data_IF_036916857649
#
_entry.id   IF_036916857649
#
_cell.length_a   1.000
_cell.length_b   1.000
_cell.length_c   1.000
_cell.angle_alpha   90.00
_cell.angle_beta   90.00
_cell.angle_gamma   90.00
#
_symmetry.space_group_name_H-M   'P 1'
#
loop_
_entity.id
_entity.type
_entity.pdbx_description
1 polymer ?
#
# COMPACT_ATOMS: atom_id res chain seq x y z
N UNK A 1 25.19 14.83 24.88
CA UNK A 1 24.11 14.72 24.20
C UNK A 1 23.48 13.51 24.44
N UNK A 2 22.41 13.01 25.04
CA UNK A 2 21.95 11.81 25.36
C UNK A 2 21.00 11.64 24.23
N UNK A 3 21.12 10.71 23.39
CA UNK A 3 19.98 10.46 22.78
C UNK A 3 19.16 9.99 22.75
N UNK A 4 17.68 10.39 23.18
CA UNK A 4 16.53 9.33 23.70
C UNK A 4 16.25 8.63 22.32
N UNK A 5 16.88 7.25 22.60
CA UNK A 5 16.68 6.29 21.55
C UNK A 5 15.19 5.42 22.48
N UNK A 6 14.16 5.56 21.66
CA UNK A 6 12.92 5.32 22.00
C UNK A 6 12.66 4.04 21.15
N UNK A 7 11.91 3.17 22.40
CA UNK A 7 11.81 1.80 21.34
C UNK A 7 10.87 1.53 20.62
N UNK A 8 11.14 0.32 19.60
CA UNK A 8 9.75 0.22 18.81
C UNK A 8 10.74 -0.93 18.23
N UNK A 9 9.94 -1.31 17.13
CA UNK A 9 9.79 -2.36 16.72
C UNK A 9 10.07 -2.53 14.96
N UNK A 10 10.67 -3.38 14.18
CA UNK A 10 10.38 -3.31 13.01
C UNK A 10 9.92 -4.66 12.49
N UNK A 11 9.16 -4.38 11.64
CA UNK A 11 8.65 -5.81 11.07
C UNK A 11 9.07 -5.85 9.43
N UNK A 12 9.85 -6.76 9.10
CA UNK A 12 9.39 -7.34 7.76
C UNK A 12 8.78 -8.27 6.97
N UNK A 13 7.60 -8.03 6.44
CA UNK A 13 6.67 -8.58 5.82
C UNK A 13 7.10 -9.01 4.40
N UNK A 14 7.59 -10.06 4.07
CA UNK A 14 7.46 -10.74 2.48
C UNK A 14 6.06 -11.45 1.52
N UNK A 15 6.37 -11.93 0.52
CA UNK A 15 5.46 -12.92 0.22
C UNK A 15 4.91 -11.51 -0.99
N UNK A 16 3.66 -11.71 -1.61
CA UNK A 16 2.97 -10.67 -3.14
C UNK A 16 1.96 -9.77 -2.27
N UNK A 17 3.40 -8.93 -1.47
CA UNK A 17 2.30 -7.56 -0.44
C UNK A 17 3.02 -6.27 -1.48
N UNK A 18 3.22 -6.19 -2.59
CA UNK A 18 3.23 -4.91 -3.43
C UNK A 18 2.48 -5.03 -3.96
N UNK A 19 1.71 -4.02 -4.60
CA UNK A 19 0.70 -4.03 -6.18
C UNK A 19 -0.84 -4.53 -5.69
N UNK A 20 -0.65 -4.86 -4.52
CA UNK A 20 -1.83 -5.43 -3.75
C UNK A 20 -2.82 -4.50 -3.03
N UNK A 21 -2.49 -3.31 -2.66
CA UNK A 21 -3.11 -2.54 -2.18
C UNK A 21 -2.59 -2.64 -0.59
N UNK A 22 -1.46 -3.33 0.08
CA UNK A 22 -1.40 -3.63 0.91
C UNK A 22 -0.56 -2.75 2.26
N UNK A 23 0.18 -1.54 1.45
CA UNK A 23 0.45 -0.67 1.88
C UNK A 23 -0.87 0.34 2.54
N UNK A 24 -1.94 0.73 2.11
CA UNK A 24 -2.91 1.08 2.35
C UNK A 24 -4.08 0.36 3.75
N UNK A 25 -3.64 -0.95 3.35
CA UNK A 25 -4.56 -1.96 4.44
C UNK A 25 -3.82 -1.69 5.52
N UNK A 26 -2.20 -1.71 5.64
CA UNK A 26 -1.34 -1.44 6.84
C UNK A 26 -2.04 -0.58 7.68
N UNK A 27 -1.81 0.81 6.71
CA UNK A 27 -2.04 2.33 7.27
C UNK A 27 -3.83 1.81 8.03
N UNK A 28 -4.45 1.77 7.12
CA UNK A 28 -6.10 1.40 8.16
C UNK A 28 -5.85 0.34 8.92
N UNK A 29 -5.40 -0.77 9.59
CA UNK A 29 -4.89 -1.68 10.20
C UNK A 29 -4.24 -0.59 11.36
N UNK A 30 -3.20 0.09 11.49
CA UNK A 30 -2.32 0.92 11.94
C UNK A 30 -3.74 2.10 12.67
N UNK A 31 -4.28 3.10 12.21
CA UNK A 31 -5.45 3.50 12.21
C UNK A 31 -6.40 2.92 13.60
N UNK A 32 -6.65 1.95 12.90
CA UNK A 32 -8.08 1.15 13.90
C UNK A 32 -7.22 0.55 15.64
N UNK A 33 -6.09 0.30 15.19
CA UNK A 33 -5.52 0.14 16.69
C UNK A 33 -4.44 1.52 17.00
N UNK A 34 -4.76 2.18 16.54
CA UNK A 34 -4.19 3.73 17.42
C UNK A 34 -2.84 3.51 17.44
N UNK A 35 -2.10 3.00 16.62
CA UNK A 35 -0.54 2.43 16.37
C UNK A 35 0.04 3.91 15.78
N UNK A 36 1.24 4.05 16.41
CA UNK A 36 2.51 4.94 15.53
C UNK A 36 4.01 4.15 14.94
N UNK A 37 3.78 4.87 14.09
CA UNK A 37 5.05 4.21 13.22
C UNK A 37 5.26 4.65 11.62
N UNK A 38 5.22 4.18 10.58
CA UNK A 38 5.27 3.60 9.58
C UNK A 38 5.31 2.51 8.37
N UNK A 39 4.99 2.95 7.62
CA UNK A 39 4.72 1.59 6.23
C UNK A 39 5.84 2.00 5.03
N UNK A 40 6.81 1.62 4.22
CA UNK A 40 7.04 1.49 3.36
C UNK A 40 7.33 0.09 2.49
N UNK A 41 7.73 0.04 1.08
CA UNK A 41 8.03 -0.90 0.34
C UNK A 41 9.56 -0.88 0.29
N UNK A 42 9.89 -1.78 0.58
CA UNK A 42 11.49 -2.00 -0.40
C UNK A 42 11.75 -3.05 -1.13
N UNK A 43 12.92 -3.27 -1.23
CA UNK A 43 12.99 -4.97 -2.38
C UNK A 43 12.95 -5.91 -2.19
N UNK A 44 12.65 -6.08 -1.36
CA UNK A 44 12.05 -7.52 0.07
C UNK A 44 10.69 -7.80 -0.09
N UNK A 45 10.36 -6.44 0.22
CA UNK A 45 9.02 -6.77 0.49
C UNK A 45 8.26 -5.29 0.69
N UNK A 46 7.65 -5.33 2.49
CA UNK A 46 7.25 -4.07 3.48
C UNK A 46 7.49 -4.41 4.58
N UNK A 47 8.44 -2.81 4.35
CA UNK A 47 8.32 -2.83 6.32
C UNK A 47 7.82 -2.06 7.08
N UNK A 48 7.31 -2.42 8.13
CA UNK A 48 6.72 -1.82 8.86
C UNK A 48 7.37 -1.40 10.19
N UNK A 49 7.61 -0.12 11.07
CA UNK A 49 8.16 0.15 12.02
C UNK A 49 6.81 0.60 12.60
N UNK A 50 6.54 0.45 13.55
CA UNK A 50 5.67 0.40 15.05
C UNK A 50 6.64 1.02 16.47
N UNK A 51 5.80 1.68 17.20
CA UNK A 51 6.40 2.25 18.34
C UNK A 51 6.02 1.25 19.65
N UNK A 52 4.44 0.78 19.32
CA UNK A 52 3.70 -0.33 20.17
C UNK A 52 4.50 -1.68 19.98
N UNK A 53 3.77 -2.44 21.06
CA UNK A 53 3.89 -4.18 20.78
C UNK A 53 3.15 -4.72 19.47
N UNK A 54 4.25 -4.90 18.42
CA UNK A 54 3.23 -5.95 17.20
C UNK A 54 2.26 -6.66 17.59
N UNK A 55 2.14 -7.83 18.75
CA UNK A 55 1.26 -8.45 18.87
C UNK A 55 0.20 -8.75 18.01
N UNK A 56 -0.85 -7.85 18.38
CA UNK A 56 -2.40 -7.43 17.76
C UNK A 56 -2.42 -7.43 16.33
N UNK A 57 -1.43 -6.49 16.42
CA UNK A 57 -1.07 -5.58 14.53
C UNK A 57 -0.92 -7.24 13.82
N UNK A 58 0.16 -8.19 14.37
CA UNK A 58 0.19 -8.79 13.60
C UNK A 58 -0.61 -10.13 13.60
N UNK A 59 -1.13 -10.67 14.32
CA UNK A 59 -2.53 -11.23 14.59
C UNK A 59 -3.89 -10.82 13.38
N UNK A 60 -3.85 -9.26 13.43
CA UNK A 60 -4.74 -8.89 12.45
C UNK A 60 -4.30 -8.86 11.09
N UNK A 61 -3.37 -8.35 10.91
CA UNK A 61 -2.67 -8.44 9.53
C UNK A 61 -3.34 -9.48 8.66
N UNK A 62 -2.87 -10.71 9.26
CA UNK A 62 -3.32 -12.09 8.24
C UNK A 62 -4.46 -12.14 8.68
N UNK A 63 -5.33 -11.64 9.14
CA UNK A 63 -7.30 -12.17 9.66
C UNK A 63 -7.63 -11.37 8.26
N UNK A 64 -7.79 -9.95 7.63
CA UNK A 64 -8.19 -9.39 6.87
C UNK A 64 -6.89 -8.99 5.61
N UNK A 65 -5.81 -9.90 5.03
CA UNK A 65 -5.23 -9.43 4.24
C UNK A 65 -6.30 -9.12 2.74
N UNK A 66 -5.51 -8.31 2.20
CA UNK A 66 -6.20 -8.07 0.88
C UNK A 66 -6.03 -8.73 -0.19
N UNK A 67 -7.35 -8.95 -1.10
CA UNK A 67 -7.31 -10.43 -1.86
C UNK A 67 -6.60 -11.20 -2.58
N UNK A 68 -5.32 -10.18 -2.95
CA UNK A 68 -4.35 -10.30 -4.22
C UNK A 68 -3.22 -10.83 -2.96
N UNK A 69 -3.47 -10.70 -1.82
CA UNK A 69 -2.24 -10.04 -1.08
C UNK A 69 -1.94 -11.70 -0.61
N UNK A 70 -0.61 -11.96 -0.58
CA UNK A 70 -0.37 -13.16 0.83
C UNK A 70 1.28 -12.92 1.46
N UNK A 71 0.65 -13.16 2.52
CA UNK A 71 2.29 -12.81 3.37
C UNK A 71 2.85 -14.71 3.78
N UNK A 72 4.27 -14.11 3.10
CA UNK A 72 4.74 -15.99 3.35
C UNK A 72 5.39 -15.74 4.96
N UNK A 73 5.95 -14.73 5.16
CA UNK A 73 6.63 -14.56 6.33
C UNK A 73 6.88 -12.97 7.01
N UNK A 74 6.56 -13.27 8.36
CA UNK A 74 6.94 -11.73 8.99
C UNK A 74 7.84 -11.93 10.10
N UNK A 75 8.71 -11.25 9.92
CA UNK A 75 9.72 -11.09 11.21
C UNK A 75 10.31 -9.85 11.46
N UNK A 76 10.21 -10.15 12.90
CA UNK A 76 10.29 -8.57 14.12
C UNK A 76 11.43 -8.62 14.71
N UNK A 77 12.33 -7.46 14.56
CA UNK A 77 13.52 -7.24 15.36
C UNK A 77 13.42 -5.71 15.64
N UNK A 78 13.76 -5.54 17.12
CA UNK A 78 14.19 -4.45 17.52
C UNK A 78 14.59 -2.75 17.04
N UNK A 79 14.01 -2.08 17.21
CA UNK A 79 13.62 -0.89 16.21
C UNK A 79 13.97 0.37 17.30
N UNK A 80 14.97 1.54 16.90
CA UNK A 80 15.58 2.75 17.82
C UNK A 80 14.94 3.95 16.74
N UNK A 81 13.93 4.33 17.62
CA UNK A 81 13.14 6.03 16.81
C UNK A 81 14.78 7.21 17.00
N UNK A 82 14.75 7.48 16.77
CA UNK A 82 15.63 8.75 16.45
C UNK A 82 14.75 10.27 17.33
N UNK A 83 13.34 9.87 17.12
CA UNK A 83 12.27 10.89 17.15
C UNK A 83 11.17 10.09 16.99
N UNK A 84 10.12 9.97 18.33
CA UNK A 84 8.60 9.23 18.05
C UNK A 84 7.97 9.90 17.16
N UNK A 85 7.67 9.07 16.47
CA UNK A 85 6.36 9.30 15.13
C UNK A 85 4.74 9.74 15.94
N UNK A 86 4.26 10.48 15.34
CA UNK A 86 2.97 11.12 16.00
C UNK A 86 1.86 10.67 15.89
N UNK A 87 2.62 10.43 14.51
CA UNK A 87 0.97 9.33 14.20
C UNK A 87 1.44 8.11 13.22
N UNK A 88 0.73 7.21 12.48
CA UNK A 88 1.08 6.24 11.69
C UNK A 88 1.07 6.84 9.86
N UNK A 89 2.22 6.77 9.04
CA UNK A 89 2.61 7.20 7.71
C UNK A 89 2.81 6.19 6.90
N UNK A 90 2.26 6.24 5.71
CA UNK A 90 3.01 5.58 4.81
C UNK A 90 4.22 6.90 3.96
N UNK A 91 5.29 5.87 4.09
CA UNK A 91 6.62 6.58 3.75
C UNK A 91 6.71 6.41 2.27
N UNK A 92 7.78 7.20 1.55
CA UNK A 92 8.12 6.75 -0.14
C UNK A 92 9.07 5.26 0.15
N UNK A 93 8.74 4.95 -0.84
CA UNK A 93 9.80 3.35 -0.43
C UNK A 93 11.56 3.61 -0.95
N UNK A 94 12.04 3.01 0.12
CA UNK A 94 13.38 2.71 -0.14
C UNK A 94 13.44 2.00 -1.57
N UNK A 95 15.32 2.12 -2.26
CA UNK A 95 15.66 1.49 -3.05
C UNK A 95 16.38 0.04 -2.77
N UNK A 96 16.49 -0.59 -3.22
CA UNK A 96 17.42 -2.09 -2.98
C UNK A 96 17.49 -3.44 -4.42
N UNK A 97 17.97 -4.32 -3.71
CA UNK A 97 18.22 -5.55 -4.75
C UNK A 97 17.01 -5.88 -4.83
N UNK A 98 16.16 -6.09 -5.99
CA UNK A 98 14.50 -6.91 -5.92
C UNK A 98 14.18 -8.41 -5.72
N UNK A 99 13.91 -8.74 -4.52
CA UNK A 99 13.50 -9.78 -4.33
C UNK A 99 11.63 -10.30 -3.84
N UNK A 100 11.39 -9.69 -4.35
CA UNK A 100 9.65 -9.36 -4.14
C UNK A 100 9.20 -10.13 -4.80
N UNK A 101 8.11 -10.93 -4.82
CA UNK A 101 7.13 -11.20 -5.95
C UNK A 101 6.56 -9.93 -6.70
N UNK A 102 6.28 -9.90 -8.04
CA UNK A 102 5.56 -9.28 -8.69
C UNK A 102 3.92 -10.06 -9.03
N UNK A 103 3.33 -9.12 -9.18
CA UNK A 103 1.58 -9.99 -8.88
C UNK A 103 1.06 -9.61 -10.56
N UNK A 104 0.60 -10.76 -10.73
CA UNK A 104 0.00 -10.57 -12.51
C UNK A 104 -1.16 -9.35 -12.09
N UNK A 105 -2.03 -8.85 -13.36
CA UNK A 105 -2.59 -8.05 -13.90
C UNK A 105 -3.94 -9.00 -12.97
N UNK A 106 -4.85 -8.17 -12.41
CA UNK A 106 -6.31 -8.75 -11.78
C UNK A 106 -7.40 -7.94 -12.81
N UNK A 107 -8.13 -9.11 -13.14
CA UNK A 107 -9.54 -8.73 -13.25
C UNK A 107 -10.49 -7.50 -12.85
N UNK A 108 -10.89 -6.76 -13.27
CA UNK A 108 -11.97 -5.94 -12.55
C UNK A 108 -12.82 -6.05 -11.71
N UNK A 109 -12.73 -5.29 -10.40
CA UNK A 109 -13.10 -6.50 -9.42
C UNK A 109 -15.18 -5.78 -9.06
N UNK A 110 -15.50 -6.48 -8.45
CA UNK A 110 -17.39 -6.40 -8.61
C UNK A 110 -17.16 -4.97 -8.16
N UNK A 111 -17.05 -4.26 -7.11
CA UNK A 111 -17.28 -2.79 -6.84
C UNK A 111 -16.59 -2.10 -8.39
N UNK A 112 -15.53 -1.99 -8.60
CA UNK A 112 -15.58 -1.68 -10.03
C UNK A 112 -16.17 -1.53 -10.96
N UNK A 113 -17.31 -2.92 -10.94
CA UNK A 113 -17.43 -3.38 -11.95
C UNK A 113 -19.47 -2.38 -11.53
N UNK A 114 -19.98 -2.01 -10.45
CA UNK A 114 -20.79 -1.79 -10.17
C UNK A 114 -20.72 0.11 -10.30
N UNK A 115 -19.78 0.51 -10.11
CA UNK A 115 -19.01 1.70 -10.55
C UNK A 115 -19.52 1.96 -11.87
N UNK A 116 -19.02 1.51 -12.96
CA UNK A 116 -18.79 1.27 -14.05
C UNK A 116 -19.90 1.25 -15.06
N UNK A 117 -21.08 0.43 -13.87
CA UNK A 117 -22.06 -0.05 -14.99
C UNK A 117 -23.49 1.18 -14.40
N UNK A 118 -22.52 1.88 -13.26
CA UNK A 118 -23.84 2.78 -12.67
C UNK A 118 -23.84 4.18 -13.47
N UNK A 119 -25.45 4.53 -13.98
CA UNK A 119 -25.19 5.99 -14.67
C UNK A 119 -25.15 6.99 -13.31
N UNK A 120 -24.56 8.27 -13.61
CA UNK A 120 -24.11 9.00 -12.84
C UNK A 120 -22.89 9.32 -11.82
N UNK A 121 -22.20 7.84 -11.79
CA UNK A 121 -20.79 7.57 -11.07
C UNK A 121 -20.05 8.37 -12.06
N UNK A 122 -18.59 8.90 -11.63
CA UNK A 122 -17.72 9.55 -12.69
C UNK A 122 -17.59 8.66 -13.34
N UNK A 123 -17.17 7.12 -13.03
CA UNK A 123 -16.55 6.19 -14.24
C UNK A 123 -17.25 5.29 -14.53
N UNK A 124 -18.56 6.11 -14.90
CA UNK A 124 -19.41 5.15 -15.38
C UNK A 124 -18.81 5.13 -17.15
N UNK A 125 -19.24 3.99 -17.65
CA UNK A 125 -19.07 3.44 -19.16
C UNK A 125 -16.93 3.66 -19.16
N UNK A 126 -15.89 3.82 -18.13
CA UNK A 126 -14.90 3.98 -18.22
C UNK A 126 -14.22 2.37 -18.13
N UNK A 127 -13.44 1.90 -19.58
CA UNK A 127 -13.10 0.89 -19.67
C UNK A 127 -11.72 0.85 -18.91
N UNK A 128 -10.79 1.68 -18.48
CA UNK A 128 -9.33 1.76 -17.31
C UNK A 128 -9.72 1.70 -16.12
N UNK A 129 -11.09 1.61 -15.51
CA UNK A 129 -11.46 1.56 -14.42
C UNK A 129 -10.63 0.62 -13.54
N UNK A 130 -10.31 0.86 -12.48
CA UNK A 130 -9.36 0.09 -11.34
C UNK A 130 -8.76 0.80 -10.06
N UNK A 131 -9.05 -0.07 -9.01
CA UNK A 131 -8.83 0.07 -7.53
C UNK A 131 -7.57 -0.60 -7.23
N UNK A 132 -7.66 -0.22 -5.92
CA UNK A 132 -5.98 -1.13 -5.59
C UNK A 132 -6.66 -2.55 -5.02
N UNK A 133 -7.41 -3.12 -5.55
CA UNK A 133 -7.84 -4.48 -6.21
C UNK A 133 -7.70 -5.32 -6.97
N UNK A 134 -7.54 -4.35 -8.11
CA UNK A 134 -7.78 -4.68 -9.45
C UNK A 134 -7.27 -3.95 -10.45
N UNK A 135 -7.06 -3.94 -11.73
CA UNK A 135 -6.44 -3.16 -12.54
C UNK A 135 -5.11 -3.98 -12.86
N UNK A 136 -4.75 -3.40 -13.55
CA UNK A 136 -3.28 -3.35 -14.41
C UNK A 136 -2.13 -3.25 -12.99
N UNK A 137 -1.18 -4.27 -13.05
CA UNK A 137 -0.08 -4.41 -12.68
C UNK A 137 1.33 -5.06 -12.82
N UNK A 138 1.37 -6.27 -13.81
CA UNK A 138 2.90 -6.62 -14.53
C UNK A 138 3.19 -5.87 -15.54
N UNK A 139 1.98 -5.76 -16.22
CA UNK A 139 1.86 -4.91 -17.77
C UNK A 139 2.56 -3.63 -17.60
N UNK A 140 1.62 -2.99 -16.26
CA UNK A 140 2.59 -1.27 -16.47
C UNK A 140 4.22 -1.10 -15.71
N UNK A 141 4.86 -2.21 -14.82
CA UNK A 141 5.72 -2.25 -14.30
C UNK A 141 6.99 -1.94 -15.05
N UNK A 142 7.75 -0.74 -15.03
CA UNK A 142 8.86 -0.24 -15.50
C UNK A 142 10.14 -0.92 -14.72
N UNK A 143 9.77 -0.90 -13.44
CA UNK A 143 10.85 -1.12 -12.15
C UNK A 143 9.95 -1.26 -11.10
N UNK A 144 11.10 -1.50 -9.97
CA UNK A 144 10.49 -1.98 -8.52
C UNK A 144 11.67 -1.20 -7.87
N UNK A 145 10.79 -0.98 -6.39
CA UNK A 145 9.56 -1.09 -5.82
C UNK A 145 8.35 -0.81 -6.77
N UNK A 146 6.96 -1.34 -6.19
CA UNK A 146 5.76 -0.82 -7.15
C UNK A 146 5.41 0.11 -6.51
N UNK A 147 5.71 1.48 -7.22
CA UNK A 147 5.22 2.97 -6.94
C UNK A 147 5.26 3.35 -8.16
N UNK A 148 4.29 4.54 -8.88
CA UNK A 148 3.43 5.46 -9.74
C UNK A 148 4.77 5.76 -10.77
N UNK A 149 5.80 6.22 -10.24
CA UNK A 149 6.77 6.92 -10.82
C UNK A 149 7.73 5.83 -11.13
N UNK A 150 7.41 4.28 -10.93
CA UNK A 150 7.92 3.30 -11.71
C UNK A 150 7.70 2.68 -12.70
N UNK A 151 6.35 2.98 -12.60
CA UNK A 151 5.29 2.43 -13.74
C UNK A 151 5.09 3.40 -15.23
N UNK A 152 4.68 3.06 -16.42
CA UNK A 152 4.21 3.24 -17.45
C UNK A 152 2.61 5.08 -16.78
N UNK A 153 2.62 4.45 -15.88
CA UNK A 153 1.53 5.48 -15.11
C UNK A 153 2.34 7.20 -14.69
N UNK A 154 3.43 6.92 -14.45
CA UNK A 154 4.29 8.60 -14.23
C UNK A 154 4.13 8.87 -15.46
N UNK A 155 3.92 8.74 -16.58
CA UNK A 155 3.65 9.72 -17.92
C UNK A 155 2.00 9.98 -17.82
N UNK A 156 1.26 10.09 -17.08
CA UNK A 156 0.22 10.24 -17.34
C UNK A 156 -0.23 10.73 -15.52
N UNK A 157 -0.42 12.22 -15.42
CA UNK A 157 -0.93 13.17 -14.31
C UNK A 157 -1.74 12.85 -13.62
N UNK A 158 -2.19 12.58 -12.89
CA UNK A 158 -3.68 12.78 -12.13
C UNK A 158 -4.34 14.32 -12.32
N UNK A 159 -5.47 14.20 -12.52
CA UNK A 159 -6.59 15.35 -12.17
C UNK A 159 -6.59 15.95 -11.08
N UNK A 160 -6.80 16.85 -10.38
CA UNK A 160 -7.06 16.93 -9.07
C UNK A 160 -8.29 16.03 -7.94
N UNK A 161 -9.57 15.87 -8.90
CA UNK A 161 -10.54 14.38 -8.43
C UNK A 161 -9.48 13.46 -8.26
N UNK A 162 -8.96 12.85 -9.42
CA UNK A 162 -7.98 11.22 -9.24
C UNK A 162 -6.87 11.73 -8.02
N UNK A 163 -6.73 12.80 -7.84
CA UNK A 163 -5.48 13.27 -6.89
C UNK A 163 -5.94 13.41 -5.90
N UNK A 164 -7.29 13.78 -5.37
CA UNK A 164 -8.09 13.49 -4.13
C UNK A 164 -8.28 11.56 -3.81
N UNK A 165 -8.97 11.12 -4.65
CA UNK A 165 -8.98 9.49 -4.12
C UNK A 165 -7.63 9.08 -4.31
N UNK A 166 -6.88 9.22 -4.74
CA UNK A 166 -5.77 8.74 -4.34
C UNK A 166 -4.76 8.69 -3.42
N UNK A 167 -5.08 10.28 -2.68
CA UNK A 167 -4.48 10.69 -1.54
C UNK A 167 -5.86 10.65 -0.41
N UNK A 168 -7.01 10.05 -0.29
CA UNK A 168 -7.84 9.86 0.61
C UNK A 168 -7.64 8.25 0.81
N UNK A 169 -7.47 8.23 2.58
CA UNK A 169 -7.38 6.81 3.12
C UNK A 169 -8.65 5.61 2.83
N UNK A 170 -10.04 6.77 2.75
CA UNK A 170 -11.04 5.98 2.70
C UNK A 170 -11.44 5.65 1.12
N UNK A 171 -10.96 6.09 0.43
CA UNK A 171 -11.25 5.71 -0.71
C UNK A 171 -10.90 4.47 -1.25
N UNK A 172 -11.56 4.01 -2.05
CA UNK A 172 -10.89 2.11 -2.88
C UNK A 172 -9.48 2.95 -3.68
N UNK A 173 -9.17 3.94 -4.38
CA UNK A 173 -8.03 4.35 -5.15
C UNK A 173 -6.76 5.01 -3.96
N UNK A 174 -7.31 4.48 -2.56
CA UNK A 174 -5.92 5.00 -1.75
C UNK A 174 -5.12 4.58 -2.31
N UNK A 175 -3.66 5.03 -2.48
CA UNK A 175 -2.48 4.86 -3.43
C UNK A 175 -2.96 3.94 -4.30
N UNK A 176 -3.53 3.92 -5.21
CA UNK A 176 -3.20 2.92 -6.19
C UNK A 176 -3.18 3.39 -7.43
N UNK A 177 -1.69 2.88 -7.30
CA UNK A 177 -0.67 2.94 -8.43
C UNK A 177 -1.15 3.16 -10.22
N UNK A 178 -2.11 2.36 -10.62
CA UNK A 178 -2.62 2.06 -11.55
C UNK A 178 -3.52 3.62 -12.29
N UNK A 179 -4.10 4.12 -11.08
CA UNK A 179 -5.33 4.41 -11.54
C UNK A 179 -5.34 5.92 -12.75
N UNK A 180 -5.94 6.00 -13.22
CA UNK A 180 -6.01 7.16 -14.58
C UNK A 180 -7.22 7.63 -14.75
N UNK A 181 -7.61 9.08 -15.21
CA UNK A 181 -8.57 9.75 -15.42
C UNK A 181 -9.54 9.39 -16.41
N UNK A 182 -11.06 9.11 -15.67
CA UNK A 182 -11.88 9.15 -16.65
C UNK A 182 -12.08 10.08 -17.57
#
# INVERSE_FOLDING_TARGET
MTINNHSGVQLRIRGKVQGVGFRPYVWQLAQRLQLHGDVCNDGDGVVVRLQEDPAEFIAQLHQHCPPLARIDSVESEPFAWTQQPADFSIRQSAGGTMNTQIVPDAATCPECLVEMNTPGERRYRYPFINCTHCGPRFTIIRAMPYDRPLTVMAAFPLCPQCEAEYRNPYDRRFHAQPVACA
#
